data_IF_386729996744
#
_entry.id   IF_386729996744
#
_cell.length_a   1.000
_cell.length_b   1.000
_cell.length_c   1.000
_cell.angle_alpha   90.00
_cell.angle_beta   90.00
_cell.angle_gamma   90.00
#
_symmetry.space_group_name_H-M   'P 1'
#
loop_
_entity.id
_entity.type
_entity.pdbx_description
1 polymer ?
#
# COMPACT_ATOMS: atom_id res chain seq x y z
N UNK A 1 27.28 10.50 -14.87
CA UNK A 1 26.86 11.92 -13.50
C UNK A 1 26.61 10.65 -12.42
N UNK A 2 27.30 10.88 -11.48
CA UNK A 2 26.63 9.98 -10.40
C UNK A 2 25.53 10.87 -10.10
N UNK A 3 24.07 10.47 -9.54
CA UNK A 3 23.58 10.91 -8.36
C UNK A 3 23.42 10.86 -7.02
N UNK A 4 23.69 12.15 -6.84
CA UNK A 4 23.59 12.76 -4.83
C UNK A 4 22.37 12.17 -4.37
N UNK A 5 22.27 11.18 -3.10
CA UNK A 5 20.95 11.22 -2.53
C UNK A 5 20.44 12.23 -2.17
N UNK A 6 21.52 12.95 -1.47
CA UNK A 6 21.52 14.44 -0.47
C UNK A 6 20.45 15.40 -1.93
N UNK A 7 20.81 15.47 -2.69
CA UNK A 7 20.20 16.28 -3.68
C UNK A 7 18.64 15.51 -4.11
N UNK A 8 18.55 14.22 -4.13
CA UNK A 8 17.29 13.69 -3.71
C UNK A 8 16.13 13.81 -2.59
N UNK A 9 16.99 14.15 -1.79
CA UNK A 9 16.23 14.04 -0.30
C UNK A 9 15.53 15.47 -0.63
N UNK A 10 16.63 16.54 -0.64
CA UNK A 10 16.67 17.75 -0.52
C UNK A 10 14.84 18.35 -1.72
N UNK A 11 15.01 17.64 -3.14
CA UNK A 11 14.29 18.14 -4.31
C UNK A 11 12.49 16.91 -3.17
N UNK A 12 12.54 15.86 -2.74
CA UNK A 12 11.72 14.97 -1.95
C UNK A 12 11.13 15.96 -1.12
N UNK A 13 12.06 16.67 -0.23
CA UNK A 13 11.47 17.98 0.78
C UNK A 13 10.64 18.99 0.13
N UNK A 14 11.38 19.49 -0.74
CA UNK A 14 10.60 21.05 -1.16
C UNK A 14 9.57 20.28 -2.01
N UNK A 15 9.15 19.32 -2.17
CA UNK A 15 7.76 18.91 -2.82
C UNK A 15 7.17 18.46 -1.87
N UNK A 16 7.59 18.14 -1.12
CA UNK A 16 6.27 17.76 0.16
C UNK A 16 5.91 19.11 0.67
N UNK A 17 7.08 20.05 1.09
CA UNK A 17 6.46 21.43 2.10
C UNK A 17 5.85 22.09 0.59
N UNK A 18 5.68 21.71 -0.54
CA UNK A 18 4.77 22.97 -1.55
C UNK A 18 3.38 22.29 -1.91
N UNK A 19 3.58 20.94 -2.23
CA UNK A 19 2.12 20.53 -2.16
C UNK A 19 1.13 20.21 -1.04
N UNK A 20 2.23 20.08 0.47
CA UNK A 20 1.33 19.54 1.39
C UNK A 20 1.07 21.53 2.29
N UNK A 21 1.56 22.82 1.83
CA UNK A 21 1.22 23.71 2.73
C UNK A 21 1.33 24.95 2.13
N UNK A 22 1.44 24.80 0.52
CA UNK A 22 1.79 26.22 -0.70
C UNK A 22 1.13 26.09 -1.34
N UNK A 23 0.55 25.16 -2.17
CA UNK A 23 -0.42 24.55 -3.62
C UNK A 23 -1.49 24.42 -3.28
N UNK A 24 -2.43 25.20 -3.74
CA UNK A 24 -3.86 24.73 -4.23
C UNK A 24 -4.14 23.56 -5.03
N UNK A 25 -4.02 22.29 -4.60
CA UNK A 25 -4.12 20.86 -5.32
C UNK A 25 -5.64 21.22 -6.28
N UNK A 26 -5.71 21.02 -7.40
CA UNK A 26 -7.04 21.33 -8.30
C UNK A 26 -7.03 20.59 -8.64
N UNK A 27 -6.20 18.74 -8.97
CA UNK A 27 -6.45 18.06 -10.28
C UNK A 27 -7.58 17.02 -8.86
N UNK A 28 -8.11 16.38 -9.98
CA UNK A 28 -9.54 15.88 -8.81
C UNK A 28 -9.16 14.63 -8.70
N UNK A 29 -8.35 14.06 -8.81
CA UNK A 29 -7.55 12.52 -8.91
C UNK A 29 -6.28 12.70 -7.31
N UNK A 30 -5.77 13.89 -7.11
CA UNK A 30 -4.71 13.99 -6.46
C UNK A 30 -5.26 13.86 -4.48
N UNK A 31 -5.10 13.68 -4.01
CA UNK A 31 -4.88 14.06 -2.96
C UNK A 31 -3.62 13.95 -1.90
N UNK A 32 -3.51 14.51 -0.29
CA UNK A 32 -2.38 14.41 0.40
C UNK A 32 -2.94 13.80 1.27
N UNK A 33 -1.64 12.75 1.57
CA UNK A 33 -1.94 11.58 2.68
C UNK A 33 -1.63 12.07 3.94
N UNK A 34 -2.56 11.59 5.11
CA UNK A 34 -1.68 11.80 6.57
C UNK A 34 -0.79 11.58 7.14
N UNK A 35 0.27 12.01 7.80
CA UNK A 35 1.29 11.94 8.22
C UNK A 35 1.20 10.07 9.19
N UNK A 36 0.09 9.48 9.10
CA UNK A 36 0.31 7.95 9.61
C UNK A 36 0.27 6.98 8.82
N UNK A 37 0.11 7.57 7.35
CA UNK A 37 0.09 6.85 5.97
C UNK A 37 1.76 6.82 6.12
N UNK A 38 2.07 8.08 6.25
CA UNK A 38 3.67 8.51 4.69
C UNK A 38 4.78 7.71 5.92
N UNK A 39 4.58 7.76 7.77
CA UNK A 39 5.06 7.04 8.78
C UNK A 39 5.46 5.51 8.05
N UNK A 40 4.25 5.07 7.47
CA UNK A 40 4.38 3.41 7.45
C UNK A 40 4.62 3.21 5.75
N UNK A 41 5.07 4.11 4.95
CA UNK A 41 5.06 3.93 3.36
C UNK A 41 6.78 3.11 3.16
N UNK A 42 7.30 3.72 4.34
CA UNK A 42 8.65 3.32 4.12
C UNK A 42 8.99 2.17 4.96
N UNK A 43 9.27 1.39 5.01
CA UNK A 43 9.31 0.03 5.85
C UNK A 43 9.68 -1.15 4.94
N UNK A 44 10.28 -2.20 6.28
CA UNK A 44 10.53 -2.91 6.21
C UNK A 44 9.80 -4.34 4.83
N UNK A 45 8.85 -4.35 5.53
CA UNK A 45 7.66 -5.13 4.75
C UNK A 45 7.81 -5.06 2.93
N UNK A 46 8.18 -3.97 2.35
CA UNK A 46 8.79 -3.55 1.53
C UNK A 46 9.95 -4.91 0.11
N UNK A 47 10.60 -5.43 1.11
CA UNK A 47 11.62 -6.23 0.59
C UNK A 47 11.18 -8.07 1.46
N UNK A 48 9.90 -8.45 1.49
CA UNK A 48 9.02 -8.90 1.63
C UNK A 48 8.51 -10.09 0.86
N UNK A 49 8.88 -10.94 0.31
CA UNK A 49 7.80 -12.31 -0.32
C UNK A 49 6.42 -12.69 0.52
N UNK A 50 5.61 -12.51 0.24
CA UNK A 50 3.86 -13.03 0.65
C UNK A 50 3.02 -13.77 -0.32
N UNK A 51 3.60 -14.30 -1.07
CA UNK A 51 2.67 -14.96 -2.24
C UNK A 51 1.28 -15.68 -1.72
N UNK A 52 0.57 -15.54 -2.10
CA UNK A 52 -0.98 -16.57 -1.62
C UNK A 52 -1.65 -15.29 -0.79
N UNK A 53 -2.54 -16.09 -0.08
CA UNK A 53 -3.39 -15.27 1.14
C UNK A 53 -3.07 -15.87 2.47
N UNK A 54 -3.48 -14.69 3.28
CA UNK A 54 -3.36 -15.06 4.52
C UNK A 54 -3.20 -16.33 5.00
N UNK A 55 -2.54 -17.16 6.30
CA UNK A 55 -2.85 -18.44 6.81
C UNK A 55 -3.74 -18.01 7.74
N UNK A 56 -4.55 -19.46 7.70
CA UNK A 56 -5.76 -19.97 8.93
C UNK A 56 -5.37 -20.53 9.89
N UNK A 57 -6.43 -20.84 10.84
CA UNK A 57 -5.67 -21.48 11.84
C UNK A 57 -5.75 -23.08 11.25
N UNK A 58 -6.22 -23.87 10.42
CA UNK A 58 -6.55 -24.41 9.15
C UNK A 58 -5.33 -24.71 8.25
N UNK A 59 -4.96 -24.04 7.75
CA UNK A 59 -4.31 -24.27 6.31
C UNK A 59 -3.22 -23.02 6.16
N UNK A 60 -2.20 -23.49 5.68
CA UNK A 60 -1.25 -22.45 4.98
C UNK A 60 -1.30 -22.11 3.61
N UNK A 61 -1.86 -21.08 3.84
CA UNK A 61 -2.26 -20.22 2.33
C UNK A 61 -1.31 -19.38 1.75
N UNK A 62 0.03 -19.27 2.29
CA UNK A 62 1.24 -18.51 1.90
C UNK A 62 2.48 -19.81 0.90
N UNK A 63 2.95 -19.67 -0.03
CA UNK A 63 3.91 -20.67 -0.79
C UNK A 63 5.46 -19.72 0.16
N UNK A 64 5.86 -18.92 0.71
CA UNK A 64 6.96 -18.78 1.40
C UNK A 64 6.46 -18.43 3.57
N UNK A 65 7.83 -19.14 3.95
CA UNK A 65 7.80 -18.56 5.77
C UNK A 65 7.97 -17.55 5.93
N UNK A 66 7.67 -17.17 7.35
CA UNK A 66 7.87 -16.14 7.69
C UNK A 66 6.69 -14.48 7.96
N UNK A 67 5.83 -15.20 7.69
CA UNK A 67 4.89 -14.29 7.23
C UNK A 67 3.57 -13.81 8.01
N UNK A 68 3.76 -14.23 9.31
CA UNK A 68 2.90 -13.68 10.38
C UNK A 68 2.32 -12.59 10.71
N UNK A 69 3.38 -11.54 10.74
CA UNK A 69 2.87 -9.72 10.64
C UNK A 69 2.22 -9.27 9.33
N UNK A 70 2.53 -9.82 7.97
CA UNK A 70 1.96 -9.28 7.20
C UNK A 70 0.66 -10.32 6.80
N UNK A 71 0.46 -11.49 7.13
CA UNK A 71 -0.89 -12.25 7.36
C UNK A 71 -2.08 -11.26 8.51
N UNK A 72 -1.72 -10.83 9.65
CA UNK A 72 -2.32 -9.94 10.67
C UNK A 72 -2.66 -8.66 9.59
N UNK A 73 -1.73 -7.71 8.95
CA UNK A 73 -1.69 -6.92 9.14
C UNK A 73 -3.09 -6.91 7.20
N UNK A 74 -3.45 -7.84 6.09
CA UNK A 74 -3.83 -7.84 5.28
C UNK A 74 -5.05 -8.69 5.65
N UNK A 75 -4.84 -9.66 7.31
CA UNK A 75 -6.34 -9.66 7.74
C UNK A 75 -6.93 -8.33 8.26
N UNK A 76 -6.78 -7.47 9.27
CA UNK A 76 -6.95 -6.35 9.82
C UNK A 76 -7.61 -5.60 8.13
N UNK A 77 -7.00 -5.23 7.50
CA UNK A 77 -7.09 -4.59 6.06
C UNK A 77 -8.24 -5.21 5.46
N UNK A 78 -8.22 -5.88 5.27
CA UNK A 78 -10.08 -6.93 4.18
C UNK A 78 -10.58 -6.68 5.54
N UNK A 79 -11.35 -7.25 6.41
CA UNK A 79 -11.94 -6.78 7.25
C UNK A 79 -12.53 -5.31 7.27
N UNK A 80 -11.32 -4.71 7.85
CA UNK A 80 -12.09 -2.77 7.46
C UNK A 80 -12.49 -2.40 6.13
N UNK A 81 -11.99 -3.13 5.05
CA UNK A 81 -12.27 -2.59 3.86
C UNK A 81 -13.85 -3.37 3.19
N UNK A 82 -13.50 -4.84 3.95
CA UNK A 82 -15.32 -5.21 3.76
C UNK A 82 -16.13 -4.08 4.55
N UNK A 83 -16.09 -3.97 5.95
CA UNK A 83 -16.86 -3.44 6.63
C UNK A 83 -17.02 -1.46 6.15
N UNK A 84 -16.06 -1.06 5.43
CA UNK A 84 -16.08 0.12 4.96
C UNK A 84 -17.09 0.10 3.42
N UNK A 85 -16.59 -0.76 2.84
CA UNK A 85 -16.94 -0.94 1.21
C UNK A 85 -18.88 -1.72 1.51
N UNK A 86 -18.99 -2.49 2.67
CA UNK A 86 -20.60 -3.24 2.92
C UNK A 86 -20.58 -4.18 1.72
N UNK A 87 -19.14 -4.92 1.62
CA UNK A 87 -19.05 -6.17 0.19
C UNK A 87 -19.23 -7.06 1.23
N UNK A 88 -19.02 -8.39 0.44
CA UNK A 88 -19.01 -9.65 0.89
C UNK A 88 -17.24 -10.14 1.07
N UNK A 89 -16.86 -9.70 0.26
CA UNK A 89 -15.72 -10.21 0.10
C UNK A 89 -14.70 -8.89 -0.48
N UNK A 90 -13.61 -8.64 0.16
CA UNK A 90 -12.53 -8.13 -0.60
C UNK A 90 -11.59 -8.37 -0.93
N UNK A 91 -10.38 -8.01 -2.19
CA UNK A 91 -8.58 -8.13 -1.88
C UNK A 91 -7.92 -7.29 -2.13
N UNK A 92 -7.23 -6.51 -1.07
CA UNK A 92 -6.41 -5.84 -0.93
C UNK A 92 -4.86 -5.91 -1.56
N UNK A 93 -4.73 -6.60 -2.37
CA UNK A 93 -3.46 -7.02 -2.90
C UNK A 93 -3.34 -6.55 -4.05
N UNK A 94 -4.14 -5.85 -4.84
CA UNK A 94 -3.95 -5.26 -6.06
C UNK A 94 -3.29 -3.92 -5.70
N UNK A 95 -1.91 -3.98 -6.59
CA UNK A 95 -1.29 -2.69 -6.39
C UNK A 95 -1.76 -1.20 -6.85
N UNK A 96 -2.27 -1.02 -8.12
CA UNK A 96 -2.72 0.09 -8.10
C UNK A 96 -4.62 -0.41 -8.68
N UNK A 97 -5.88 0.66 -9.18
CA UNK A 97 -6.66 0.61 -10.20
C UNK A 97 -6.22 -0.20 -11.16
N UNK A 98 -5.81 -0.23 -12.23
CA UNK A 98 -5.03 -0.71 -13.25
C UNK A 98 -5.24 -2.29 -12.83
N UNK A 99 -4.50 -2.47 -12.30
CA UNK A 99 -4.00 -4.19 -11.66
C UNK A 99 -5.12 -4.80 -10.79
N UNK A 100 -6.25 -3.87 -10.44
CA UNK A 100 -7.41 -4.36 -9.93
C UNK A 100 -8.36 -4.95 -11.06
N UNK A 101 -8.41 -3.78 -12.16
CA UNK A 101 -9.44 -4.24 -13.07
C UNK A 101 -8.80 -5.27 -14.31
N UNK A 102 -7.31 -5.90 -14.11
CA UNK A 102 -6.83 -6.85 -15.25
C UNK A 102 -7.12 -8.13 -13.93
N UNK A 103 -7.15 -7.94 -12.91
CA UNK A 103 -7.45 -8.97 -12.13
C UNK A 103 -9.16 -9.67 -12.05
N UNK A 104 -9.90 -8.46 -12.63
CA UNK A 104 -11.35 -8.97 -12.75
C UNK A 104 -11.64 -9.13 -14.42
N UNK A 105 -10.55 -8.40 -14.91
CA UNK A 105 -11.19 -8.57 -16.74
C UNK A 105 -10.11 -10.21 -17.04
N UNK A 106 -9.25 -10.59 -16.32
CA UNK A 106 -8.00 -11.71 -16.78
C UNK A 106 -8.42 -13.34 -15.67
N UNK A 107 -9.16 -12.81 -14.77
CA UNK A 107 -9.63 -13.94 -13.21
C UNK A 107 -10.89 -14.68 -13.74
#
# INVERSE_FOLDING_TARGET
MSVNISDVLDIVNSQNQWRGKEAINLIASENVQSDAVKQIESNDFMGRYAEGHPNTAQEDNRYYEGTRYIDQIESMTTREIIRLAKCLQADVRPVSGNAANTAVALG
#
